data_IF_672355332876
#
_entry.id   IF_672355332876
#
_cell.length_a   1.000
_cell.length_b   1.000
_cell.length_c   1.000
_cell.angle_alpha   90.00
_cell.angle_beta   90.00
_cell.angle_gamma   90.00
#
_symmetry.space_group_name_H-M   'P 1'
#
loop_
_entity.id
_entity.type
_entity.pdbx_description
1 polymer ?
#
# COMPACT_ATOMS: atom_id res chain seq x y z
N UNK A 1 -28.89 32.61 -18.82
CA UNK A 1 -28.77 31.69 -18.06
C UNK A 1 -27.71 30.52 -18.40
N UNK A 2 -26.40 30.54 -18.75
CA UNK A 2 -25.57 29.85 -19.16
C UNK A 2 -25.39 28.49 -17.85
N UNK A 3 -25.41 27.43 -18.22
CA UNK A 3 -25.34 26.28 -17.45
C UNK A 3 -24.35 25.77 -17.84
N UNK A 4 -22.77 26.35 -17.34
CA UNK A 4 -22.03 25.63 -17.56
C UNK A 4 -21.79 24.31 -16.71
N UNK A 5 -21.50 23.31 -17.81
CA UNK A 5 -21.78 21.66 -17.71
C UNK A 5 -19.94 21.38 -17.36
N UNK A 6 -19.66 20.92 -16.49
CA UNK A 6 -18.34 20.42 -16.12
C UNK A 6 -18.34 19.29 -17.08
N UNK A 7 -17.03 19.28 -17.88
CA UNK A 7 -16.96 18.24 -18.36
C UNK A 7 -16.01 17.47 -17.17
N UNK A 8 -16.41 16.18 -16.95
CA UNK A 8 -16.06 15.01 -16.20
C UNK A 8 -14.45 14.74 -16.76
N UNK A 9 -13.59 14.92 -16.61
CA UNK A 9 -12.16 14.83 -17.32
C UNK A 9 -11.99 12.73 -17.08
N UNK A 10 -12.39 12.60 -18.53
CA UNK A 10 -12.34 10.51 -18.33
C UNK A 10 -10.76 10.37 -17.80
N UNK A 11 -10.43 9.43 -17.00
CA UNK A 11 -9.22 8.69 -16.53
C UNK A 11 -8.15 8.63 -17.92
N UNK A 12 -7.62 9.17 -17.89
CA UNK A 12 -6.12 9.23 -18.71
C UNK A 12 -6.25 7.75 -18.37
N UNK A 13 -5.99 6.51 -19.90
CA UNK A 13 -6.10 5.74 -20.12
C UNK A 13 -3.91 5.79 -20.04
N UNK A 14 -3.29 4.40 -19.05
CA UNK A 14 -2.23 4.89 -18.90
C UNK A 14 -1.75 4.12 -20.30
N UNK A 15 -1.17 5.36 -21.68
CA UNK A 15 -0.51 4.71 -22.87
C UNK A 15 0.61 4.19 -22.44
N UNK A 16 1.11 3.56 -23.17
CA UNK A 16 1.70 2.35 -23.26
C UNK A 16 3.39 2.55 -22.50
N UNK A 17 3.60 1.92 -21.12
CA UNK A 17 4.81 1.52 -20.89
C UNK A 17 6.58 1.66 -21.59
N UNK A 18 6.57 2.80 -22.08
CA UNK A 18 8.07 2.59 -22.51
C UNK A 18 8.85 2.10 -21.35
N UNK A 19 9.48 1.02 -21.68
CA UNK A 19 10.45 0.31 -20.45
C UNK A 19 11.20 1.14 -20.48
N UNK A 20 11.30 1.72 -18.94
CA UNK A 20 11.98 2.19 -18.46
C UNK A 20 13.12 2.10 -18.23
N UNK A 21 14.63 3.04 -19.17
CA UNK A 21 15.56 2.37 -19.24
C UNK A 21 16.41 2.02 -18.54
N UNK A 22 17.10 0.89 -18.04
CA UNK A 22 17.91 0.48 -16.64
C UNK A 22 19.03 1.12 -16.95
N UNK A 23 19.55 2.13 -16.75
CA UNK A 23 20.85 2.83 -16.60
C UNK A 23 21.18 2.44 -15.14
N UNK A 24 22.45 3.17 -14.70
CA UNK A 24 23.51 2.98 -13.07
C UNK A 24 22.16 3.58 -12.27
N UNK A 25 22.04 4.81 -12.89
CA UNK A 25 20.85 5.58 -12.42
C UNK A 25 19.60 5.09 -11.71
N UNK A 26 18.87 4.45 -12.70
CA UNK A 26 18.10 3.78 -12.69
C UNK A 26 18.09 2.60 -11.00
N UNK A 27 19.05 2.25 -11.33
CA UNK A 27 19.63 0.91 -10.60
C UNK A 27 19.68 1.42 -9.00
N UNK A 28 20.53 2.56 -8.71
CA UNK A 28 20.17 3.60 -7.52
C UNK A 28 19.51 3.57 -6.81
N UNK A 29 17.86 4.46 -8.13
CA UNK A 29 16.77 4.85 -7.50
C UNK A 29 15.81 3.47 -6.98
N UNK A 30 16.15 2.56 -7.52
CA UNK A 30 15.48 1.35 -7.46
C UNK A 30 15.94 0.34 -5.73
N UNK A 31 17.82 1.17 -5.44
CA UNK A 31 18.07 0.36 -4.40
C UNK A 31 17.55 1.46 -3.38
N UNK A 32 17.45 2.89 -3.55
CA UNK A 32 16.81 3.53 -2.53
C UNK A 32 15.37 3.22 -1.93
N UNK A 33 14.62 3.06 -3.19
CA UNK A 33 12.72 2.71 -3.21
C UNK A 33 13.33 1.29 -2.26
N UNK A 34 14.02 0.22 -2.38
CA UNK A 34 13.79 -0.88 -1.61
C UNK A 34 14.33 -0.40 -0.20
N UNK A 35 15.38 0.26 0.41
CA UNK A 35 15.90 0.58 1.32
C UNK A 35 14.81 1.12 2.16
N UNK A 36 13.86 2.38 1.36
CA UNK A 36 12.76 3.00 1.85
C UNK A 36 11.64 1.94 2.26
N UNK A 37 11.39 0.79 1.52
CA UNK A 37 10.70 -0.52 2.35
C UNK A 37 11.19 -1.08 3.23
N UNK A 38 12.11 -1.31 3.18
CA UNK A 38 12.98 -2.59 4.36
C UNK A 38 12.59 -1.38 5.58
N UNK A 39 13.05 -0.12 5.70
CA UNK A 39 12.46 1.33 6.82
C UNK A 39 11.52 1.21 7.21
N UNK A 40 10.37 0.77 6.18
CA UNK A 40 9.06 0.85 6.23
C UNK A 40 8.86 -1.03 7.14
N UNK A 41 9.49 -1.55 6.78
CA UNK A 41 8.66 -2.90 7.69
C UNK A 41 9.17 -2.41 9.16
N UNK A 42 11.00 -2.43 8.82
CA UNK A 42 11.63 -2.07 10.27
C UNK A 42 10.57 -1.24 11.42
N UNK A 43 9.93 -0.46 11.08
CA UNK A 43 9.16 0.20 11.65
C UNK A 43 8.03 -0.24 12.12
N UNK A 44 7.41 -0.88 11.32
CA UNK A 44 5.96 -1.78 11.36
C UNK A 44 6.27 -3.09 12.34
N UNK A 45 7.21 -3.88 12.28
CA UNK A 45 7.96 -4.78 13.05
C UNK A 45 8.08 -4.63 14.23
N UNK A 46 9.07 -3.53 14.60
CA UNK A 46 9.12 -2.68 15.86
C UNK A 46 8.06 -2.07 17.04
N UNK A 47 7.09 -2.05 15.76
CA UNK A 47 5.66 -1.54 16.66
C UNK A 47 6.11 -0.01 16.41
N UNK A 48 7.09 0.81 16.18
CA UNK A 48 6.88 2.44 16.05
C UNK A 48 5.98 2.50 15.05
N UNK A 49 4.81 2.32 15.46
CA UNK A 49 3.60 3.28 14.70
C UNK A 49 3.62 4.39 14.12
N UNK A 50 4.22 5.21 14.98
CA UNK A 50 3.82 7.01 14.78
C UNK A 50 4.94 7.22 13.76
N UNK A 51 6.22 6.75 14.03
CA UNK A 51 7.24 7.15 13.10
C UNK A 51 6.73 6.34 11.58
N UNK A 52 6.28 5.16 11.83
CA UNK A 52 5.30 4.55 10.05
C UNK A 52 4.25 5.56 9.94
N UNK A 53 3.83 6.26 10.85
CA UNK A 53 2.85 7.39 9.91
C UNK A 53 3.42 8.66 9.93
N UNK A 54 4.56 8.61 9.50
CA UNK A 54 5.16 10.04 9.07
C UNK A 54 5.79 9.37 7.74
N UNK A 55 5.86 8.24 7.60
CA UNK A 55 6.11 7.62 5.96
C UNK A 55 5.04 8.21 4.94
N UNK A 56 4.00 8.61 5.61
CA UNK A 56 2.76 8.97 5.17
C UNK A 56 2.44 10.36 4.51
N UNK A 57 2.28 10.42 2.79
CA UNK A 57 1.87 11.67 2.96
C UNK A 57 0.15 12.33 3.60
N UNK A 58 0.30 13.52 3.47
CA UNK A 58 -1.05 13.80 4.86
C UNK A 58 -2.35 13.31 3.66
N UNK A 59 -2.60 13.55 2.20
CA UNK A 59 -3.24 13.20 0.99
C UNK A 59 -3.34 11.80 1.20
N UNK A 60 -2.74 11.02 1.63
CA UNK A 60 -2.15 9.15 1.23
C UNK A 60 -3.91 8.65 1.35
N UNK A 61 -3.81 7.90 0.11
CA UNK A 61 -4.96 6.65 -0.21
C UNK A 61 -4.39 5.49 0.30
N UNK A 62 -4.98 4.69 1.09
CA UNK A 62 -4.43 3.53 1.47
C UNK A 62 -5.75 2.71 1.31
N UNK A 63 -5.97 1.60 0.02
CA UNK A 63 -6.76 1.20 -0.54
C UNK A 63 -6.43 -0.49 -0.43
N UNK A 64 -7.78 -1.37 -0.06
CA UNK A 64 -7.46 -2.60 0.05
C UNK A 64 -8.82 -3.29 -0.39
N UNK A 65 -9.01 -3.55 -1.91
CA UNK A 65 -9.87 -3.96 -2.05
C UNK A 65 -10.36 -5.44 -1.86
N UNK A 66 -11.94 -6.03 -1.83
CA UNK A 66 -12.12 -7.34 -1.42
C UNK A 66 -11.92 -7.88 -3.03
N UNK A 67 -11.57 -8.88 -3.20
CA UNK A 67 -10.68 -9.59 -4.34
C UNK A 67 -12.20 -10.89 -4.41
N UNK A 68 -12.28 -11.47 -5.65
CA UNK A 68 -13.47 -12.86 -5.78
C UNK A 68 -12.64 -13.46 -6.50
N UNK A 69 -13.18 -14.74 -6.22
CA UNK A 69 -13.01 -15.64 -7.60
C UNK A 69 -13.84 -15.35 -8.67
N UNK A 70 -14.01 -14.77 -9.77
CA UNK A 70 -14.23 -14.58 -10.73
C UNK A 70 -14.03 -15.98 -12.05
N UNK A 71 -15.13 -15.94 -13.13
CA UNK A 71 -15.06 -16.78 -13.80
C UNK A 71 -13.94 -16.23 -15.27
N UNK A 72 -13.22 -17.41 -15.65
CA UNK A 72 -12.39 -16.65 -16.87
C UNK A 72 -12.49 -15.88 -17.43
N UNK A 73 -12.02 -14.59 -18.30
CA UNK A 73 -12.17 -13.38 -19.12
C UNK A 73 -12.57 -12.55 -18.17
N UNK A 74 -13.22 -12.58 -17.07
CA UNK A 74 -13.85 -11.51 -15.74
C UNK A 74 -12.98 -10.70 -14.67
N UNK A 75 -11.87 -11.18 -14.72
CA UNK A 75 -10.84 -10.94 -13.94
C UNK A 75 -10.59 -8.98 -13.50
N UNK A 76 -10.33 -8.92 -15.14
CA UNK A 76 -9.99 -7.29 -15.75
C UNK A 76 -11.18 -6.49 -15.04
N UNK A 77 -12.36 -6.93 -14.79
CA UNK A 77 -13.73 -6.10 -14.27
C UNK A 77 -14.55 -6.37 -13.20
N UNK A 78 -14.19 -7.83 -12.32
CA UNK A 78 -15.01 -8.26 -11.37
C UNK A 78 -14.63 -8.85 -10.00
N UNK A 79 -13.33 -9.19 -10.45
CA UNK A 79 -12.16 -9.57 -10.03
C UNK A 79 -11.96 -8.80 -8.77
N UNK A 80 -11.72 -7.55 -8.39
CA UNK A 80 -11.46 -6.71 -7.43
C UNK A 80 -12.68 -5.46 -7.12
N UNK A 81 -12.89 -5.17 -6.02
CA UNK A 81 -13.66 -4.09 -5.35
C UNK A 81 -12.65 -2.60 -6.18
N UNK A 82 -13.79 -1.66 -6.65
CA UNK A 82 -13.17 -0.21 -6.87
C UNK A 82 -13.28 0.59 -6.01
N UNK A 83 -12.57 1.36 -5.43
CA UNK A 83 -12.41 2.42 -4.69
C UNK A 83 -13.79 3.35 -5.22
N UNK A 84 -13.95 3.82 -3.69
CA UNK A 84 -15.47 4.34 -3.89
C UNK A 84 -17.04 3.77 -4.20
N UNK A 85 -16.31 2.17 -4.58
CA UNK A 85 -17.91 1.82 -5.24
C UNK A 85 -18.18 0.34 -4.36
N UNK A 86 -18.63 0.37 -3.59
CA UNK A 86 -18.82 -0.85 -2.54
C UNK A 86 -18.15 -1.31 -1.72
N UNK A 87 -17.96 -2.23 -0.87
CA UNK A 87 -16.86 -2.87 0.20
C UNK A 87 -15.47 -2.92 -0.29
N UNK A 88 -14.68 -2.49 0.74
CA UNK A 88 -13.19 -2.53 0.59
C UNK A 88 -13.09 -2.76 1.81
N UNK A 89 -11.90 -3.65 1.84
CA UNK A 89 -11.31 -4.56 3.61
C UNK A 89 -10.90 -3.39 4.41
N UNK A 90 -10.02 -1.91 3.07
CA UNK A 90 -9.45 -0.94 3.52
C UNK A 90 -9.81 0.61 2.46
N UNK A 91 -10.56 1.25 2.62
CA UNK A 91 -10.24 2.55 2.09
C UNK A 91 -10.18 3.75 2.97
N UNK A 92 -8.86 3.99 3.49
CA UNK A 92 -8.39 5.10 4.56
C UNK A 92 -7.09 6.38 4.32
N UNK A 93 -7.70 6.99 4.87
CA UNK A 93 -6.84 8.32 5.02
C UNK A 93 -5.78 8.17 5.91
N UNK A 94 -4.91 9.06 6.13
CA UNK A 94 -4.11 9.33 7.21
C UNK A 94 -4.86 9.73 8.59
N UNK A 95 -5.41 10.38 8.79
CA UNK A 95 -6.20 10.50 9.85
C UNK A 95 -7.27 9.05 10.48
N UNK A 96 -7.57 8.43 9.30
CA UNK A 96 -8.09 6.78 9.88
C UNK A 96 -6.70 5.64 10.44
N UNK A 97 -5.82 5.82 9.83
CA UNK A 97 -4.77 5.39 9.84
C UNK A 97 -4.29 5.55 11.22
N UNK A 98 -4.04 6.90 11.81
CA UNK A 98 -3.91 7.78 12.93
C UNK A 98 -4.05 6.76 14.35
N UNK A 99 -6.00 6.95 13.97
CA UNK A 99 -6.84 6.62 14.87
C UNK A 99 -6.77 4.97 15.16
N UNK A 100 -6.56 4.05 13.80
CA UNK A 100 -5.73 2.78 14.61
C UNK A 100 -4.79 2.17 15.08
N UNK A 101 -3.37 3.38 14.46
CA UNK A 101 -1.96 3.26 15.63
C UNK A 101 -2.85 3.72 17.48
N UNK A 102 -3.79 4.99 17.47
CA UNK A 102 -4.04 5.35 18.44
C UNK A 102 -4.65 4.17 19.19
N UNK A 103 -5.36 3.15 18.72
CA UNK A 103 -6.39 2.05 19.10
C UNK A 103 -5.29 1.35 19.31
N UNK A 104 -4.03 0.90 18.95
CA UNK A 104 -3.45 -0.80 19.27
C UNK A 104 -2.32 -0.01 20.20
N UNK A 105 -2.25 1.78 20.37
CA UNK A 105 -1.00 2.11 21.82
C UNK A 105 -1.79 1.71 22.77
N UNK A 106 -3.34 2.25 23.20
CA UNK A 106 -4.12 1.96 24.24
C UNK A 106 -3.63 1.08 25.10
N UNK A 107 -3.28 -0.21 24.11
CA UNK A 107 -3.10 -1.31 25.37
C UNK A 107 -3.82 -2.34 25.83
N UNK A 108 -5.33 -1.59 25.65
CA UNK A 108 -6.38 -2.28 26.27
C UNK A 108 -7.76 -2.84 24.43
N UNK A 109 -7.03 -2.58 23.38
CA UNK A 109 -7.35 -3.04 22.28
C UNK A 109 -7.46 -4.82 22.31
N UNK A 110 -8.44 -5.62 22.52
CA UNK A 110 -8.87 -6.92 22.70
C UNK A 110 -8.31 -7.32 21.71
N UNK A 111 -8.60 -6.98 20.10
CA UNK A 111 -7.83 -8.05 19.04
C UNK A 111 -6.19 -7.83 19.38
N UNK A 112 -5.74 -7.05 19.91
CA UNK A 112 -4.09 -6.87 19.84
C UNK A 112 -3.41 -6.90 21.21
N UNK A 113 -4.15 -7.86 22.16
CA UNK A 113 -3.68 -8.15 23.73
C UNK A 113 -3.99 -9.08 23.82
N UNK A 114 -2.55 -9.95 24.10
CA UNK A 114 -1.20 -9.44 23.60
C UNK A 114 -0.91 -9.11 22.25
N UNK A 115 -0.26 -8.30 22.30
CA UNK A 115 0.04 -7.95 20.56
C UNK A 115 0.89 -9.10 19.88
N UNK A 116 0.36 -8.47 18.61
CA UNK A 116 1.25 -9.90 17.42
C UNK A 116 2.75 -9.51 17.38
N UNK A 117 3.16 -10.49 17.06
CA UNK A 117 4.32 -10.96 16.46
C UNK A 117 4.46 -10.84 14.89
N UNK A 118 5.30 -9.30 14.26
CA UNK A 118 4.47 -9.31 12.55
C UNK A 118 6.32 -9.32 12.19
N UNK A 119 5.91 -10.00 11.39
CA UNK A 119 7.42 -9.86 10.15
C UNK A 119 6.97 -9.47 8.84
N UNK A 120 7.48 -8.48 8.20
CA UNK A 120 6.85 -7.88 7.30
C UNK A 120 8.41 -8.69 6.03
N UNK A 121 8.11 -8.63 4.71
CA UNK A 121 9.23 -9.72 3.37
C UNK A 121 8.86 -8.44 2.67
N UNK A 122 9.35 -8.00 2.39
CA UNK A 122 8.75 -7.23 0.36
C UNK A 122 10.33 -7.88 -0.54
N UNK A 123 9.69 -7.93 -1.59
CA UNK A 123 9.98 -8.62 -2.78
C UNK A 123 9.55 -7.95 -4.03
N UNK A 124 10.63 -8.45 -5.23
CA UNK A 124 10.10 -8.15 -6.63
C UNK A 124 9.47 -6.46 -6.75
N UNK A 125 10.75 -5.76 -5.95
CA UNK A 125 10.16 -4.35 -5.89
C UNK A 125 10.96 -3.70 -7.61
N UNK A 126 10.19 -3.11 -8.28
CA UNK A 126 9.87 -2.82 -9.72
C UNK A 126 9.53 -1.29 -9.78
N UNK A 127 10.01 -0.18 -10.24
CA UNK A 127 9.64 1.02 -10.53
C UNK A 127 9.05 0.92 -11.39
N UNK A 128 7.83 1.26 -12.03
CA UNK A 128 6.97 1.56 -13.09
C UNK A 128 6.90 2.58 -13.86
N UNK A 129 6.72 3.87 -13.22
CA UNK A 129 7.09 5.07 -13.68
C UNK A 129 7.76 6.25 -13.26
N UNK A 130 8.47 7.03 -13.48
CA UNK A 130 9.26 7.99 -12.83
C UNK A 130 8.47 9.25 -13.06
N UNK A 131 8.38 10.75 -12.74
CA UNK A 131 7.86 11.41 -13.03
C UNK A 131 8.71 12.63 -12.19
N UNK A 132 8.97 14.09 -12.65
CA UNK A 132 8.73 14.05 -14.52
C UNK A 132 10.04 13.04 -14.85
N UNK A 133 11.10 12.75 -14.75
CA UNK A 133 12.55 11.96 -14.99
C UNK A 133 13.21 10.99 -14.14
N UNK A 134 14.11 10.87 -14.35
CA UNK A 134 14.96 9.76 -13.63
C UNK A 134 16.21 10.71 -13.07
N UNK A 135 16.38 11.88 -13.51
CA UNK A 135 17.48 13.04 -13.06
C UNK A 135 16.90 13.70 -11.45
N UNK A 136 15.38 14.26 -11.87
CA UNK A 136 14.80 14.87 -10.74
C UNK A 136 13.75 14.27 -10.49
N UNK A 137 13.48 12.63 -9.75
CA UNK A 137 12.21 12.29 -9.67
C UNK A 137 11.55 13.11 -8.58
N UNK A 138 10.53 13.18 -8.61
CA UNK A 138 9.40 14.30 -7.80
C UNK A 138 8.51 12.58 -7.30
N UNK A 139 8.29 12.17 -8.09
CA UNK A 139 7.17 11.36 -7.96
C UNK A 139 7.70 9.11 -8.42
N UNK A 140 7.23 8.61 -7.95
CA UNK A 140 7.16 7.05 -8.36
C UNK A 140 6.30 6.21 -8.22
N UNK A 141 5.90 5.51 -9.33
CA UNK A 141 5.12 4.77 -9.14
C UNK A 141 5.34 3.11 -8.64
N UNK A 142 5.45 2.76 -8.24
CA UNK A 142 6.22 1.18 -7.45
C UNK A 142 5.19 0.19 -7.28
N UNK A 143 5.61 -0.58 -7.94
CA UNK A 143 5.21 -2.28 -7.62
C UNK A 143 6.06 -2.94 -6.70
N UNK A 144 5.36 -3.97 -5.41
CA UNK A 144 6.13 -4.79 -5.08
C UNK A 144 5.28 -6.42 -4.45
N UNK A 145 6.10 -7.27 -3.94
CA UNK A 145 5.21 -7.98 -3.69
C UNK A 145 5.93 -8.28 -2.51
N UNK A 146 4.48 -9.02 -1.11
CA UNK A 146 4.68 -8.96 0.66
C UNK A 146 4.38 -9.74 0.63
N UNK A 147 5.10 -11.02 1.80
CA UNK A 147 4.99 -11.83 2.67
C UNK A 147 5.09 -11.02 4.06
N UNK A 148 3.60 -11.32 4.79
CA UNK A 148 3.55 -10.85 5.74
C UNK A 148 3.13 -12.11 7.32
N UNK A 149 4.29 -12.31 8.11
CA UNK A 149 3.52 -13.46 8.92
C UNK A 149 3.09 -12.34 10.29
N UNK A 150 2.28 -13.03 10.93
CA UNK A 150 1.58 -12.66 12.00
C UNK A 150 1.64 -13.94 12.98
N UNK A 151 2.05 -13.85 14.41
CA UNK A 151 1.86 -14.81 15.04
C UNK A 151 1.42 -13.93 16.40
N UNK A 152 0.34 -14.72 16.94
CA UNK A 152 -0.10 -14.07 18.66
C UNK A 152 -0.68 -15.34 19.34
N UNK A 153 -0.07 -15.26 20.41
CA UNK A 153 -0.34 -16.50 21.55
C UNK A 153 0.17 -17.66 21.21
N UNK A 154 -0.64 -18.86 21.50
CA UNK A 154 0.56 -19.81 21.27
C UNK A 154 -0.29 -20.74 19.29
N UNK A 155 -1.34 -20.53 19.32
CA UNK A 155 -1.92 -20.79 18.32
C UNK A 155 -2.40 -19.93 16.94
N UNK A 156 -2.90 -18.82 17.14
CA UNK A 156 -2.76 -17.36 16.30
C UNK A 156 -1.63 -17.32 15.05
N UNK A 157 -1.72 -18.00 13.72
CA UNK A 157 -0.78 -18.10 13.47
C UNK A 157 -0.99 -17.68 11.84
N UNK A 158 -1.02 -16.37 10.83
CA UNK A 158 -1.37 -16.22 9.68
C UNK A 158 -0.47 -15.50 8.71
N UNK A 159 -0.48 -15.88 7.52
CA UNK A 159 0.18 -15.36 6.48
C UNK A 159 -0.36 -14.59 5.37
N UNK A 160 0.09 -13.54 5.21
CA UNK A 160 -0.47 -12.66 4.24
C UNK A 160 0.44 -12.55 3.01
N UNK A 161 0.15 -13.21 1.70
CA UNK A 161 0.76 -12.93 0.61
C UNK A 161 -0.11 -12.27 -0.22
N UNK A 162 0.63 -10.81 -1.09
CA UNK A 162 -0.02 -10.46 -1.91
C UNK A 162 1.05 -9.37 -3.16
N UNK A 163 0.30 -8.26 -3.27
CA UNK A 163 1.30 -7.24 -4.19
C UNK A 163 0.69 -5.78 -3.61
N UNK A 164 1.96 -4.88 -3.46
CA UNK A 164 1.26 -3.61 -3.67
C UNK A 164 1.75 -2.77 -4.40
N UNK A 165 1.04 -1.50 -4.99
CA UNK A 165 0.80 -0.47 -5.51
C UNK A 165 0.93 0.74 -5.63
N UNK A 166 2.30 1.25 -4.94
CA UNK A 166 2.23 2.56 -4.50
C UNK A 166 2.80 3.59 -5.78
N UNK A 167 1.84 4.70 -5.07
CA UNK A 167 2.80 5.57 -5.31
C UNK A 167 3.59 6.56 -4.17
N UNK A 168 4.95 6.36 -4.75
CA UNK A 168 5.90 7.51 -3.78
C UNK A 168 6.49 8.54 -4.00
N UNK A 169 6.07 9.75 -3.22
CA UNK A 169 6.63 11.13 -3.46
C UNK A 169 7.76 11.34 -2.96
N UNK A 170 8.55 12.18 -3.46
CA UNK A 170 10.31 12.47 -3.05
C UNK A 170 9.81 14.08 -2.82
N UNK A 171 9.79 14.56 -1.24
CA UNK A 171 9.79 15.54 -1.03
C UNK A 171 10.67 16.41 0.22
N UNK A 172 10.72 18.06 0.63
CA UNK A 172 12.18 18.32 0.97
C UNK A 172 12.30 17.66 2.25
N UNK A 173 11.34 17.22 3.09
CA UNK A 173 11.29 16.45 4.10
C UNK A 173 11.55 14.72 4.23
N UNK A 174 11.79 14.16 2.74
CA UNK A 174 12.20 12.82 2.91
C UNK A 174 10.90 12.07 1.75
N UNK A 175 11.25 10.75 1.58
CA UNK A 175 9.89 10.18 1.36
C UNK A 175 8.47 10.21 1.78
N UNK A 176 7.50 10.09 1.21
CA UNK A 176 5.87 9.90 1.78
C UNK A 176 5.84 8.68 0.56
N UNK A 177 4.42 8.02 1.01
CA UNK A 177 3.62 6.91 0.65
C UNK A 177 2.43 8.01 0.41
N UNK A 178 1.96 8.15 -0.71
CA UNK A 178 0.95 9.37 -1.87
C UNK A 178 -0.15 8.39 -2.10
N UNK A 179 -0.14 6.88 -2.42
CA UNK A 179 -1.39 6.23 -2.39
C UNK A 179 -0.40 4.45 -2.35
N UNK A 180 -1.14 3.96 -1.52
CA UNK A 180 -0.76 2.67 -1.86
C UNK A 180 -2.24 1.81 -1.81
N UNK A 181 -2.12 0.93 -2.98
CA UNK A 181 -3.20 -0.20 -3.13
C UNK A 181 -2.52 -1.35 -2.84
N UNK A 182 -3.25 -2.57 -1.48
CA UNK A 182 -2.61 -3.56 -1.51
C UNK A 182 -4.14 -4.67 -1.79
N UNK A 183 -3.27 -5.36 -2.77
CA UNK A 183 -3.82 -6.46 -3.37
C UNK A 183 -3.65 -7.80 -2.74
N UNK A 184 -4.03 -8.22 -1.78
CA UNK A 184 -3.97 -9.54 -0.91
C UNK A 184 -4.90 -10.93 -2.18
N UNK A 185 -3.87 -11.57 -2.06
CA UNK A 185 -3.82 -12.98 -2.67
C UNK A 185 -5.07 -13.76 -1.49
N UNK A 186 -6.22 -13.62 -1.30
CA UNK A 186 -6.99 -14.32 -0.29
C UNK A 186 -8.36 -14.21 -0.88
N UNK A 187 -9.40 -14.62 -1.47
CA UNK A 187 -10.65 -14.19 -1.52
C UNK A 187 -11.72 -14.37 -0.32
N UNK A 188 -11.40 -15.09 0.75
CA UNK A 188 -11.39 -14.73 2.23
C UNK A 188 -10.79 -14.63 2.92
N UNK A 189 -11.02 -13.87 3.73
CA UNK A 189 -9.91 -13.62 4.83
C UNK A 189 -10.13 -14.92 6.09
N UNK A 190 -8.80 -15.53 6.36
CA UNK A 190 -8.75 -16.31 7.17
C UNK A 190 -8.58 -16.02 8.42
N UNK A 191 -7.52 -14.68 8.66
CA UNK A 191 -7.54 -14.32 10.33
C UNK A 191 -9.14 -13.88 10.65
N UNK A 192 -8.79 -13.68 11.97
CA UNK A 192 -9.71 -13.19 13.08
C UNK A 192 -10.33 -11.64 12.55
N UNK A 193 -9.10 -10.56 12.27
CA UNK A 193 -8.80 -9.53 12.68
C UNK A 193 -7.79 -9.15 11.13
N UNK A 194 -7.85 -7.83 11.13
CA UNK A 194 -7.32 -7.19 9.91
C UNK A 194 -6.26 -5.85 10.87
N UNK A 195 -5.79 -6.11 11.73
CA UNK A 195 -5.19 -5.05 12.68
C UNK A 195 -3.68 -4.46 12.24
N UNK A 196 -3.23 -5.17 11.83
CA UNK A 196 -1.84 -5.02 10.60
C UNK A 196 -1.71 -4.09 10.03
N UNK A 197 -0.70 -3.47 9.58
CA UNK A 197 -0.66 -2.78 8.49
C UNK A 197 -0.18 -3.70 7.16
N UNK A 198 0.07 -2.98 6.03
CA UNK A 198 0.42 -3.46 4.64
C UNK A 198 1.64 -2.48 4.01
#
# INVERSE_FOLDING_TARGET
MNTMVLEKEKPVALSGNAAIERTPQYYRLKADVEDFYYRESDLLDERRFREWLDLLADDIVYFMPIRRNVKFGQHATRENTKQGEGVSWFDEDKWTLGKRVDQILTGVHYAEEPLSRITHMVSNVQIKAVRPDLDKPSELDVTSRFLLYQNRVQYETYTFVGRRHDTIRITKSGWKIARREILLEQNILLAKNLTMFF
#
